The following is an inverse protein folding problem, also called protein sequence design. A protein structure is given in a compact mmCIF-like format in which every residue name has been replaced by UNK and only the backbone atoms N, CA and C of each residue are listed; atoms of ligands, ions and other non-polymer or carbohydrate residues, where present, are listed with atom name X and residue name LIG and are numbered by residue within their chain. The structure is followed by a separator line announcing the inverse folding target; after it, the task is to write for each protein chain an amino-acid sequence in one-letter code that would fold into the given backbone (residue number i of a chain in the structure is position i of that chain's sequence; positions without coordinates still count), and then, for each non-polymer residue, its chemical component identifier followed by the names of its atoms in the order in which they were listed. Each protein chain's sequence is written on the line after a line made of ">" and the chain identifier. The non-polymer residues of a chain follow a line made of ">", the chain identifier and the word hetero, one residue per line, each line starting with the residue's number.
data_IF_650553796563
#
_entry.id   IF_650553796563
#
_cell.length_a   1.000
_cell.length_b   1.000
_cell.length_c   1.000
_cell.angle_alpha   90.00
_cell.angle_beta   90.00
_cell.angle_gamma   90.00
#
_symmetry.space_group_name_H-M   'P 1'
#
loop_
_entity.id
_entity.type
_entity.pdbx_description
1 polymer ?
#
# COMPACT_ATOMS: atom_id res chain seq x y z
N UNK A 1 5.08 1.17 -24.05
CA UNK A 1 3.93 1.24 -23.80
C UNK A 1 3.43 1.09 -22.49
N UNK A 2 2.57 2.12 -22.18
CA UNK A 2 2.15 2.02 -20.49
C UNK A 2 0.71 1.30 -21.15
N UNK A 3 -0.08 0.26 -19.74
CA UNK A 3 -1.09 -0.40 -20.10
C UNK A 3 -1.88 0.78 -19.31
N UNK A 4 -3.20 1.08 -20.03
CA UNK A 4 -4.13 2.15 -19.56
C UNK A 4 -4.71 0.71 -18.10
N UNK A 5 -5.29 1.70 -17.29
CA UNK A 5 -5.80 1.17 -16.49
C UNK A 5 -4.47 0.49 -15.00
N UNK A 6 -3.63 0.95 -15.08
CA UNK A 6 -2.37 0.04 -14.55
C UNK A 6 -1.99 1.33 -13.12
N UNK A 7 -1.61 0.91 -12.38
CA UNK A 7 -1.17 1.98 -11.16
C UNK A 7 -0.27 1.14 -10.56
N UNK A 8 0.93 1.92 -10.50
CA UNK A 8 2.31 1.01 -9.83
C UNK A 8 3.15 2.24 -8.88
N UNK A 9 2.95 2.02 -7.37
CA UNK A 9 3.95 3.14 -6.90
C UNK A 9 5.00 3.02 -6.77
N UNK A 10 5.59 4.20 -6.57
CA UNK A 10 6.46 4.73 -6.88
C UNK A 10 7.70 4.05 -5.88
N UNK A 11 9.19 4.23 -5.97
CA UNK A 11 9.75 3.68 -4.78
C UNK A 11 9.96 4.74 -3.68
N UNK A 12 9.20 6.32 -3.55
CA UNK A 12 9.20 6.70 -2.28
C UNK A 12 7.75 6.54 -1.62
N UNK A 13 7.15 6.21 -2.40
CA UNK A 13 5.65 5.04 -1.54
C UNK A 13 6.13 4.13 -0.61
N UNK A 14 6.70 3.38 -1.43
CA UNK A 14 7.62 1.89 -0.12
C UNK A 14 8.58 3.03 0.88
N UNK A 15 9.25 3.22 0.40
CA UNK A 15 10.07 4.08 1.57
C UNK A 15 8.97 5.06 2.54
N UNK A 16 8.17 5.39 2.22
CA UNK A 16 7.44 6.48 3.61
C UNK A 16 7.08 5.30 4.41
N UNK A 17 6.87 3.78 3.94
CA UNK A 17 6.14 2.64 4.59
C UNK A 17 7.26 2.35 5.20
N UNK A 18 8.23 2.48 4.73
CA UNK A 18 9.73 1.51 5.37
C UNK A 18 9.99 2.01 7.38
N UNK A 19 9.11 3.02 7.32
CA UNK A 19 9.71 3.57 8.72
C UNK A 19 8.88 2.44 9.60
N UNK A 20 7.67 2.06 9.49
CA UNK A 20 7.09 0.99 10.46
C UNK A 20 7.11 -0.28 10.39
N UNK A 21 8.22 -0.49 9.46
CA UNK A 21 8.92 -2.08 10.09
C UNK A 21 9.84 -2.04 11.05
N UNK A 22 10.15 -0.44 11.80
CA UNK A 22 10.78 -0.76 12.98
C UNK A 22 10.03 -0.33 13.98
N UNK A 23 8.78 -0.35 14.09
CA UNK A 23 7.90 -0.58 15.31
C UNK A 23 7.71 -1.78 15.52
N UNK A 24 7.21 -2.22 17.02
CA UNK A 24 6.69 -3.74 17.17
C UNK A 24 5.32 -3.64 16.48
N UNK A 25 4.91 -4.77 16.13
CA UNK A 25 4.24 -5.69 14.95
C UNK A 25 3.14 -5.30 15.76
N UNK A 26 2.45 -4.43 16.06
CA UNK A 26 0.61 -4.61 16.90
C UNK A 26 -0.15 -4.39 16.17
N UNK A 27 -1.32 -4.58 16.47
CA UNK A 27 -2.93 -4.03 15.36
C UNK A 27 -3.01 -2.88 15.30
N UNK A 28 -2.24 -2.11 15.81
CA UNK A 28 -2.32 -0.58 15.59
C UNK A 28 -1.74 -0.20 14.97
N UNK A 29 -0.38 -0.88 14.86
CA UNK A 29 0.39 -1.00 13.27
C UNK A 29 -0.09 -0.55 12.27
N UNK A 30 -0.70 -2.06 11.95
CA UNK A 30 -1.44 -2.52 11.24
C UNK A 30 -2.18 -1.57 10.13
N UNK A 31 -3.36 -0.45 11.68
CA UNK A 31 -3.89 0.43 11.01
C UNK A 31 -3.71 1.53 10.93
N UNK A 32 -2.47 2.43 11.43
CA UNK A 32 -1.54 3.19 11.27
C UNK A 32 -1.12 3.15 9.61
N UNK A 33 -0.83 2.13 9.12
CA UNK A 33 -0.30 1.61 7.90
C UNK A 33 -1.29 1.93 6.96
N UNK A 34 -2.61 1.12 7.34
CA UNK A 34 -4.12 1.65 6.34
C UNK A 34 -4.19 2.90 6.21
N UNK A 35 -4.48 4.04 7.29
CA UNK A 35 -4.30 6.05 7.29
C UNK A 35 -2.98 6.31 6.83
N UNK A 36 -1.86 5.66 6.76
CA UNK A 36 -0.96 6.04 5.82
C UNK A 36 -1.18 6.44 4.43
N UNK A 37 -1.02 5.24 4.16
CA UNK A 37 -1.79 4.34 2.51
C UNK A 37 -2.29 5.40 2.22
N UNK A 38 -3.59 5.54 2.63
CA UNK A 38 -4.71 6.19 2.38
C UNK A 38 -4.50 7.56 1.90
N UNK A 39 -3.06 8.24 2.84
CA UNK A 39 -3.28 9.82 2.58
C UNK A 39 -2.03 9.83 1.29
N UNK A 40 -1.59 9.27 1.55
CA UNK A 40 -0.47 8.43 0.56
C UNK A 40 -0.98 8.55 -0.95
N UNK A 41 -1.99 7.29 -1.22
CA UNK A 41 -2.63 7.52 -2.68
C UNK A 41 -3.36 8.83 -2.81
N UNK A 42 -3.80 9.03 -2.08
CA UNK A 42 -4.93 10.61 -2.17
C UNK A 42 -4.16 12.10 -2.61
N UNK A 43 -2.85 11.53 -1.69
CA UNK A 43 -1.99 12.77 -2.03
C UNK A 43 -1.53 12.73 -3.57
N UNK A 44 -0.77 11.59 -3.63
CA UNK A 44 -0.23 11.16 -5.42
C UNK A 44 -0.97 10.76 -6.44
N UNK A 45 -1.88 10.09 -6.22
CA UNK A 45 -2.47 9.44 -7.05
C UNK A 45 -4.40 9.70 -7.24
N UNK A 46 -4.22 11.13 -7.48
CA UNK A 46 -5.85 11.45 -7.01
C UNK A 46 -6.74 10.85 -8.59
N UNK A 47 -6.27 10.45 -9.14
CA UNK A 47 -6.44 10.05 -10.32
C UNK A 47 -7.09 8.43 -10.32
N UNK A 48 -7.18 7.66 -9.11
CA UNK A 48 -7.52 6.64 -9.16
C UNK A 48 -8.74 6.64 -7.87
N UNK A 49 -9.18 5.66 -6.98
CA UNK A 49 -10.70 5.74 -6.67
C UNK A 49 -10.39 4.54 -5.50
N UNK A 50 -9.55 4.80 -4.31
CA UNK A 50 -9.22 3.92 -3.54
C UNK A 50 -10.41 3.11 -2.96
N UNK A 51 -10.38 2.05 -2.61
CA UNK A 51 -11.51 1.05 -2.96
C UNK A 51 -11.48 0.27 -0.97
N UNK A 52 -9.82 -0.38 -1.43
CA UNK A 52 -10.08 -0.97 0.04
C UNK A 52 -8.18 -0.97 0.36
N UNK A 53 -7.75 -1.21 1.32
CA UNK A 53 -6.73 -1.35 1.86
C UNK A 53 -6.30 -2.08 3.23
N UNK A 54 -5.86 -3.46 2.95
CA UNK A 54 -5.50 -4.25 3.82
C UNK A 54 -4.32 -4.71 4.20
N UNK A 55 -4.00 -4.93 5.23
CA UNK A 55 -2.48 -4.43 5.64
C UNK A 55 -1.96 -5.90 6.93
N UNK A 56 -1.46 -6.96 6.42
CA UNK A 56 -1.61 -7.94 7.17
C UNK A 56 0.00 -7.77 8.16
N UNK A 57 0.27 -8.48 8.61
CA UNK A 57 1.63 -8.41 9.16
C UNK A 57 2.20 -9.69 9.48
N UNK A 58 3.55 -9.67 9.62
CA UNK A 58 4.18 -11.18 9.78
C UNK A 58 5.12 -10.48 10.95
N UNK A 59 4.65 -10.77 12.20
CA UNK A 59 6.21 -10.68 12.68
C UNK A 59 7.22 -11.63 13.10
N UNK A 60 6.98 -12.73 12.29
CA UNK A 60 7.96 -13.77 12.35
C UNK A 60 8.88 -13.29 10.92
N UNK A 61 8.53 -13.10 10.38
CA UNK A 61 9.86 -12.35 8.94
C UNK A 61 9.82 -10.68 9.18
N UNK A 62 9.31 -10.41 10.07
CA UNK A 62 9.54 -8.35 10.31
C UNK A 62 9.28 -7.96 9.30
N UNK A 63 7.82 -8.25 8.32
CA UNK A 63 7.54 -8.01 7.25
C UNK A 63 6.01 -7.64 7.13
N UNK A 64 5.54 -7.11 6.08
CA UNK A 64 4.15 -6.55 6.32
C UNK A 64 3.60 -6.70 4.65
N UNK A 65 2.69 -7.53 4.89
CA UNK A 65 1.97 -7.39 3.31
C UNK A 65 0.47 -6.64 3.48
N UNK A 66 0.73 -5.71 1.99
CA UNK A 66 -0.41 -4.43 1.75
C UNK A 66 -1.12 -5.11 0.50
N UNK A 67 -2.56 -5.46 0.86
CA UNK A 67 -3.23 -5.49 -0.76
C UNK A 67 -3.99 -4.12 -0.98
N UNK A 68 -4.47 -3.32 -1.77
CA UNK A 68 -4.29 -2.10 -2.38
C UNK A 68 -5.68 -2.57 -2.95
N UNK A 69 -7.06 -2.16 -2.89
CA UNK A 69 -7.74 -2.30 -3.95
C UNK A 69 -8.16 -1.01 -4.59
N UNK A 70 -8.40 -1.24 -6.34
CA UNK A 70 -8.57 0.44 -6.33
C UNK A 70 -9.33 0.46 -7.75
N UNK A 71 -9.45 1.46 -8.28
CA UNK A 71 -10.11 1.89 -9.90
C UNK A 71 -9.82 3.19 -10.31
N UNK A 72 -10.02 3.16 -11.32
CA UNK A 72 -9.38 4.80 -12.27
C UNK A 72 -11.02 5.47 -11.70
N UNK A 73 -10.66 6.41 -11.32
CA UNK A 73 -11.87 7.16 -11.06
C UNK A 73 -12.90 7.91 -12.70
N UNK A 74 -12.26 8.17 -13.49
CA UNK A 74 -12.87 8.42 -14.66
C UNK A 74 -13.68 7.83 -15.48
N UNK A 75 -13.98 6.79 -15.54
CA UNK A 75 -15.50 5.74 -15.89
C UNK A 75 -15.36 4.09 -15.59
N UNK A 76 -13.68 3.58 -15.14
CA UNK A 76 -13.67 2.40 -15.31
C UNK A 76 -14.15 1.46 -14.03
N UNK A 77 -15.35 0.39 -14.74
CA UNK A 77 -15.74 -0.45 -13.56
C UNK A 77 -15.08 -1.22 -12.68
N UNK A 78 -13.64 -1.68 -13.41
CA UNK A 78 -13.28 -2.72 -13.14
C UNK A 78 -12.60 -2.42 -11.55
N UNK A 79 -12.11 -3.03 -11.14
CA UNK A 79 -11.03 -3.04 -9.24
C UNK A 79 -10.33 -3.47 -9.80
N UNK A 80 -8.81 -3.04 -9.76
CA UNK A 80 -7.62 -3.86 -9.95
C UNK A 80 -7.17 -3.55 -8.27
N UNK A 81 -6.14 -4.71 -8.66
CA UNK A 81 -5.18 -5.23 -7.43
C UNK A 81 -3.70 -5.16 -6.97
N UNK A 82 -3.66 -4.53 -5.84
CA UNK A 82 -1.33 -4.62 -6.28
C UNK A 82 -1.48 -4.96 -5.24
N UNK A 83 -0.53 -5.99 -4.82
CA UNK A 83 -0.22 -6.94 -3.60
C UNK A 83 1.56 -6.26 -3.35
N UNK A 84 1.90 -5.26 -2.20
CA UNK A 84 3.09 -5.40 -1.86
C UNK A 84 3.52 -6.04 -0.75
N UNK A 85 4.80 -6.11 -0.67
CA UNK A 85 5.49 -6.91 0.42
C UNK A 85 6.35 -6.46 0.93
N UNK A 86 6.85 -5.66 2.11
CA UNK A 86 7.83 -4.85 2.35
C UNK A 86 8.45 -5.64 3.54
N UNK A 87 9.33 -6.02 3.90
CA UNK A 87 10.18 -6.58 4.52
C UNK A 87 11.87 -5.99 5.36
N UNK A 88 11.82 -5.99 6.53
CA UNK A 88 13.07 -5.24 6.94
C UNK A 88 14.11 -6.55 7.28
N UNK A 89 14.95 -5.99 6.50
CA UNK A 89 16.04 -7.14 6.22
C UNK A 89 17.41 -6.89 6.86
N UNK A 90 17.41 -7.79 7.84
CA UNK A 90 18.29 -7.62 9.05
C UNK A 90 19.35 -8.56 8.76
N UNK A 91 20.37 -7.90 8.22
CA UNK A 91 21.62 -9.31 8.21
C UNK A 91 22.07 -9.61 9.38
#
# INVERSE_FOLDING_TARGET
>A
MQEKGKFYPDPEFGSELQKYLFEPMTPQLGKQMQEEIKDLIEKYYPQIELIGVDVSLSPENHGVYIDIRYRYSDSSQDISKINLALFNKVD
#
